data_IF_102268938666
#
_entry.id   IF_102268938666
#
_cell.length_a   1.000
_cell.length_b   1.000
_cell.length_c   1.000
_cell.angle_alpha   90.00
_cell.angle_beta   90.00
_cell.angle_gamma   90.00
#
_symmetry.space_group_name_H-M   'P 1'
#
loop_
_entity.id
_entity.type
_entity.pdbx_description
1 polymer ?
#
# COMPACT_ATOMS: atom_id res chain seq x y z
N UNK A 1 -63.48 4.71 5.96
CA UNK A 1 -63.32 6.01 5.34
C UNK A 1 -61.77 6.54 6.20
N UNK A 2 -61.35 7.42 5.31
CA UNK A 2 -60.14 8.29 5.31
C UNK A 2 -58.96 7.03 5.15
N UNK A 3 -58.04 7.49 3.86
CA UNK A 3 -57.76 8.25 3.29
C UNK A 3 -56.61 8.78 3.09
N UNK A 4 -55.69 8.01 2.15
CA UNK A 4 -53.98 8.15 1.43
C UNK A 4 -53.49 9.71 1.91
N UNK A 5 -52.37 9.52 2.05
CA UNK A 5 -51.36 10.60 1.29
C UNK A 5 -50.06 10.01 1.43
N UNK A 6 -49.53 10.33 -0.01
CA UNK A 6 -48.21 9.70 -0.25
C UNK A 6 -47.75 10.80 -0.24
N UNK A 7 -46.41 10.88 0.61
CA UNK A 7 -45.46 11.90 0.08
C UNK A 7 -44.45 11.97 -0.57
N UNK A 8 -44.13 12.26 -1.57
CA UNK A 8 -43.19 12.03 -3.37
C UNK A 8 -42.55 13.25 -2.00
N UNK A 9 -41.33 13.10 -1.94
CA UNK A 9 -39.64 14.09 -1.17
C UNK A 9 -38.56 13.66 -2.24
N UNK A 10 -39.04 14.76 -3.22
CA UNK A 10 -38.06 14.75 -4.44
C UNK A 10 -36.46 15.17 -4.25
N UNK A 11 -35.65 14.43 -5.14
CA UNK A 11 -34.41 14.93 -5.25
C UNK A 11 -33.70 16.40 -5.46
N UNK A 12 -32.97 17.13 -4.71
CA UNK A 12 -32.72 18.34 -5.23
C UNK A 12 -31.22 17.44 -6.34
N UNK A 13 -30.98 17.76 -7.30
CA UNK A 13 -29.87 18.09 -8.06
C UNK A 13 -28.96 18.85 -8.31
N UNK A 14 -27.74 18.50 -8.30
CA UNK A 14 -26.18 19.07 -8.24
C UNK A 14 -25.31 19.22 -7.15
N UNK A 15 -24.95 18.32 -6.74
CA UNK A 15 -23.32 18.58 -6.67
C UNK A 15 -22.44 17.96 -7.49
N UNK A 16 -21.38 18.51 -8.14
CA UNK A 16 -20.78 17.62 -8.93
C UNK A 16 -19.27 17.09 -8.01
N UNK A 17 -19.21 15.91 -8.24
CA UNK A 17 -18.00 15.16 -7.34
C UNK A 17 -16.94 15.91 -7.86
N UNK A 18 -15.93 16.38 -7.61
CA UNK A 18 -14.70 16.55 -8.16
C UNK A 18 -14.15 14.94 -7.41
N UNK A 19 -13.84 14.29 -8.99
CA UNK A 19 -12.86 13.40 -8.57
C UNK A 19 -11.37 13.78 -8.49
N UNK A 20 -11.05 13.15 -7.28
CA UNK A 20 -9.33 13.35 -6.67
C UNK A 20 -9.06 12.23 -7.28
N UNK A 21 -8.27 12.53 -8.62
CA UNK A 21 -7.31 11.92 -8.81
C UNK A 21 -6.42 11.08 -8.20
N UNK A 22 -6.79 9.54 -7.44
CA UNK A 22 -5.49 8.85 -7.04
C UNK A 22 -4.45 8.71 -7.89
N UNK A 23 -3.20 9.21 -7.42
CA UNK A 23 -2.17 8.48 -8.25
C UNK A 23 -1.86 7.05 -8.58
N UNK A 24 -2.66 6.60 -9.52
CA UNK A 24 -2.28 5.25 -10.45
C UNK A 24 -1.00 5.10 -11.33
N UNK A 25 -0.07 4.98 -10.85
CA UNK A 25 1.03 5.15 -12.16
C UNK A 25 1.48 3.77 -12.57
N UNK A 26 1.27 3.72 -14.25
CA UNK A 26 1.50 2.90 -15.14
C UNK A 26 2.38 2.28 -15.44
N UNK A 27 2.78 1.41 -15.07
CA UNK A 27 4.11 0.39 -15.77
C UNK A 27 3.37 -0.56 -16.45
N UNK A 28 3.39 -0.16 -18.04
CA UNK A 28 3.54 -0.85 -18.84
C UNK A 28 4.84 -1.95 -19.41
N UNK A 29 4.26 -3.52 -19.26
CA UNK A 29 5.69 -4.47 -19.99
C UNK A 29 5.71 -4.33 -21.36
N UNK A 30 6.56 -3.82 -21.97
CA UNK A 30 6.34 -3.36 -23.57
C UNK A 30 6.67 -5.38 -24.19
N UNK A 31 5.58 -5.96 -24.57
CA UNK A 31 6.29 -7.05 -25.70
C UNK A 31 7.16 -6.84 -26.76
N UNK A 32 7.79 -7.48 -26.21
CA UNK A 32 8.99 -7.87 -27.61
C UNK A 32 8.70 -8.08 -29.09
N UNK A 33 8.76 -7.26 -29.93
CA UNK A 33 8.51 -7.05 -31.15
C UNK A 33 9.47 -8.55 -31.81
N UNK A 34 8.99 -9.08 -32.15
CA UNK A 34 10.27 -9.89 -32.96
C UNK A 34 10.35 -9.51 -34.61
N UNK A 35 11.50 -8.85 -34.71
CA UNK A 35 12.49 -8.25 -35.45
C UNK A 35 12.51 -9.15 -37.10
N UNK A 36 11.37 -8.57 -37.99
CA UNK A 36 11.74 -8.72 -39.31
C UNK A 36 12.62 -8.17 -40.01
N UNK A 37 12.96 -9.01 -40.98
CA UNK A 37 14.23 -9.13 -42.03
C UNK A 37 13.48 -8.21 -43.17
N UNK A 38 14.53 -7.51 -43.50
CA UNK A 38 14.37 -6.40 -44.67
C UNK A 38 14.70 -6.77 -45.83
N UNK A 39 13.78 -6.75 -46.70
CA UNK A 39 14.06 -6.91 -48.24
C UNK A 39 13.89 -5.98 -49.20
N UNK A 40 15.00 -5.37 -49.51
CA UNK A 40 15.14 -4.25 -50.56
C UNK A 40 15.15 -4.44 -52.03
N UNK A 41 13.76 -3.96 -52.20
CA UNK A 41 14.34 -3.78 -54.03
C UNK A 41 13.40 -2.09 -54.97
N UNK A 42 13.89 -1.46 -54.83
CA UNK A 42 14.22 -0.71 -56.31
C UNK A 42 13.07 -0.34 -57.19
N UNK A 43 13.32 1.32 -57.21
CA UNK A 43 12.37 2.47 -58.55
C UNK A 43 11.73 1.92 -59.68
N UNK A 44 10.93 2.53 -59.98
CA UNK A 44 10.85 2.87 -61.50
C UNK A 44 10.15 3.93 -61.37
N UNK A 45 10.84 5.16 -62.57
CA UNK A 45 10.32 6.22 -62.96
C UNK A 45 9.71 6.51 -63.58
N UNK A 46 8.56 7.82 -63.65
CA UNK A 46 8.52 8.49 -64.59
C UNK A 46 7.52 9.86 -64.15
N UNK A 47 7.77 10.70 -64.41
CA UNK A 47 7.33 12.18 -64.81
C UNK A 47 5.93 12.54 -64.71
N UNK A 48 5.39 13.47 -63.83
CA UNK A 48 4.49 14.77 -64.35
C UNK A 48 2.85 14.59 -64.71
N UNK A 49 2.35 15.42 -63.81
CA UNK A 49 1.68 16.56 -63.97
C UNK A 49 -0.12 16.64 -62.75
N UNK A 50 -0.23 17.73 -62.36
CA UNK A 50 -1.40 18.49 -62.28
C UNK A 50 -2.51 17.53 -61.66
N UNK A 51 -2.55 18.23 -60.23
CA UNK A 51 -4.16 18.56 -59.39
C UNK A 51 -4.84 17.36 -59.43
N UNK A 52 -5.46 17.13 -57.90
CA UNK A 52 -6.67 16.08 -57.90
C UNK A 52 -7.88 16.50 -57.74
N UNK A 53 -8.57 15.19 -58.04
CA UNK A 53 -10.01 15.47 -57.42
C UNK A 53 -10.21 14.76 -56.01
N UNK A 54 -11.26 15.10 -55.03
CA UNK A 54 -11.27 14.39 -54.08
C UNK A 54 -11.74 12.68 -54.46
N UNK A 55 -11.14 11.87 -53.18
CA UNK A 55 -11.59 10.60 -53.33
C UNK A 55 -12.43 10.07 -51.66
N UNK A 56 -13.00 9.48 -51.54
CA UNK A 56 -14.36 9.39 -50.52
C UNK A 56 -13.23 7.89 -49.88
N UNK A 57 -12.77 8.40 -48.24
CA UNK A 57 -11.93 6.56 -47.99
C UNK A 57 -13.19 5.84 -47.57
N UNK A 58 -13.25 5.00 -48.21
CA UNK A 58 -13.89 3.72 -48.15
C UNK A 58 -13.14 2.74 -46.44
N UNK A 59 -13.71 3.21 -45.79
CA UNK A 59 -13.57 2.40 -44.52
C UNK A 59 -12.66 1.03 -44.87
N UNK A 60 -12.10 0.73 -44.38
CA UNK A 60 -11.56 -1.27 -44.29
C UNK A 60 -12.17 -2.04 -42.92
N UNK A 61 -13.16 -2.16 -42.82
CA UNK A 61 -13.93 -3.12 -41.94
C UNK A 61 -12.64 -4.28 -41.23
N UNK A 62 -11.72 -3.69 -40.42
CA UNK A 62 -11.08 -4.68 -39.63
C UNK A 62 -11.85 -4.82 -38.10
N UNK A 63 -12.37 -6.02 -37.63
CA UNK A 63 -13.03 -6.85 -36.64
C UNK A 63 -11.65 -7.33 -36.20
N UNK A 64 -10.51 -6.33 -35.45
CA UNK A 64 -9.37 -6.14 -34.54
C UNK A 64 -10.55 -6.13 -32.96
N UNK A 65 -10.61 -7.21 -32.85
CA UNK A 65 -10.60 -7.02 -31.18
C UNK A 65 -9.35 -7.22 -30.36
N UNK A 66 -8.90 -5.83 -30.10
CA UNK A 66 -7.94 -5.84 -29.23
C UNK A 66 -8.17 -6.44 -28.22
N UNK A 67 -7.04 -7.68 -27.80
CA UNK A 67 -6.80 -8.03 -26.45
C UNK A 67 -6.47 -6.84 -25.96
N UNK A 68 -6.98 -6.67 -24.89
CA UNK A 68 -7.19 -5.84 -23.85
C UNK A 68 -6.23 -5.95 -22.57
N UNK A 69 -4.92 -6.57 -22.45
CA UNK A 69 -3.93 -7.06 -21.72
C UNK A 69 -4.23 -6.63 -20.55
N UNK A 70 -4.80 -7.18 -19.73
CA UNK A 70 -5.38 -6.85 -18.55
C UNK A 70 -4.15 -6.40 -17.81
N UNK A 71 -3.37 -5.25 -17.44
CA UNK A 71 -2.94 -4.86 -16.42
C UNK A 71 -3.07 -5.03 -15.25
N UNK A 72 -2.90 -5.92 -14.75
CA UNK A 72 -2.70 -6.26 -12.98
C UNK A 72 -2.38 -5.04 -12.49
N UNK A 73 -3.87 -4.17 -11.71
CA UNK A 73 -3.28 -3.55 -10.85
C UNK A 73 -3.33 -4.21 -9.75
N UNK A 74 -1.94 -4.32 -9.15
CA UNK A 74 -1.24 -4.76 -7.92
C UNK A 74 -1.63 -3.72 -7.20
N UNK A 75 -2.55 -3.24 -6.10
CA UNK A 75 -3.10 -2.54 -5.30
C UNK A 75 -1.68 -2.44 -4.21
N UNK A 76 -0.83 -1.61 -4.06
CA UNK A 76 0.38 -0.86 -3.99
C UNK A 76 0.07 -1.07 -2.24
N UNK A 77 -0.89 -2.30 -1.93
CA UNK A 77 -1.84 -1.91 -0.34
C UNK A 77 -0.45 -2.86 0.73
N UNK A 78 -0.10 -2.00 1.42
CA UNK A 78 0.38 -2.54 2.74
C UNK A 78 -0.24 -2.96 3.72
N UNK A 79 -0.65 -4.31 3.80
CA UNK A 79 -0.96 -5.49 5.19
C UNK A 79 -0.11 -5.53 6.26
N UNK A 80 -0.83 -4.72 7.69
CA UNK A 80 0.20 -5.05 8.36
C UNK A 80 -0.22 -6.63 8.75
N UNK A 81 -1.26 -7.44 8.96
CA UNK A 81 -1.64 -8.82 8.64
C UNK A 81 -0.50 -9.63 8.66
N UNK A 82 0.14 -10.64 9.38
CA UNK A 82 1.29 -11.64 9.45
C UNK A 82 2.82 -11.41 10.13
N UNK A 83 3.59 -11.81 9.90
CA UNK A 83 4.94 -12.10 10.24
C UNK A 83 5.68 -10.88 9.51
N UNK A 84 6.16 -10.13 10.47
CA UNK A 84 7.28 -9.21 10.24
C UNK A 84 8.71 -9.53 11.01
N UNK A 85 9.65 -9.35 10.40
CA UNK A 85 11.41 -9.23 11.08
C UNK A 85 12.26 -7.66 10.79
N UNK A 86 12.74 -7.12 11.89
CA UNK A 86 13.19 -5.96 11.94
C UNK A 86 14.50 -6.54 11.96
N UNK A 87 15.37 -5.52 11.83
CA UNK A 87 17.28 -5.30 11.45
C UNK A 87 18.09 -5.94 12.85
N UNK A 88 17.05 -6.40 13.84
CA UNK A 88 18.27 -6.61 14.77
C UNK A 88 17.49 -8.08 15.53
N UNK A 89 16.76 -8.26 14.46
CA UNK A 89 16.00 -9.93 14.33
C UNK A 89 14.72 -10.20 15.44
N UNK A 90 14.35 -9.20 15.76
CA UNK A 90 13.44 -9.42 16.06
C UNK A 90 11.87 -9.46 15.71
N UNK A 91 11.10 -10.57 15.95
CA UNK A 91 9.81 -10.68 14.93
C UNK A 91 8.61 -9.98 15.97
N UNK A 92 7.76 -9.71 14.82
CA UNK A 92 6.27 -9.45 15.45
C UNK A 92 4.89 -9.95 14.57
N UNK A 93 4.42 -10.49 15.09
CA UNK A 93 2.96 -11.50 14.17
C UNK A 93 1.92 -10.33 14.59
N UNK A 94 1.24 -9.53 13.48
CA UNK A 94 0.49 -8.91 13.37
C UNK A 94 -0.99 -10.28 13.11
N UNK A 95 -2.09 -10.21 14.02
CA UNK A 95 -3.50 -10.60 13.83
C UNK A 95 -4.02 -9.81 12.79
N UNK A 96 -5.45 -10.53 12.33
CA UNK A 96 -6.41 -9.84 11.47
C UNK A 96 -6.50 -8.23 12.31
N UNK A 97 -6.33 -7.63 11.13
CA UNK A 97 -6.55 -6.09 11.35
C UNK A 97 -8.39 -5.85 11.30
N UNK A 98 -8.89 -4.52 12.14
CA UNK A 98 -10.15 -5.23 11.79
C UNK A 98 -11.08 -3.81 10.97
N UNK A 99 -12.13 -3.40 10.65
CA UNK A 99 -12.34 -2.65 9.74
C UNK A 99 -12.61 -1.71 10.48
N UNK A 100 -11.78 -1.09 11.91
CA UNK A 100 -11.57 0.47 12.26
C UNK A 100 -10.13 0.34 12.66
N UNK A 101 -9.40 -0.34 11.72
CA UNK A 101 -7.72 -0.80 11.84
C UNK A 101 -7.21 -1.17 13.14
N UNK A 102 -8.08 -1.53 14.19
CA UNK A 102 -7.47 -1.73 15.52
C UNK A 102 -6.76 -3.62 14.97
N UNK A 103 -5.35 -3.89 15.55
CA UNK A 103 -4.97 -4.84 15.54
C UNK A 103 -4.32 -5.63 16.98
N UNK A 104 -4.03 -6.80 17.36
CA UNK A 104 -3.59 -7.23 18.17
C UNK A 104 -2.39 -8.54 17.68
N UNK A 105 -1.71 -8.85 18.43
CA UNK A 105 -0.51 -9.30 17.82
C UNK A 105 0.42 -9.87 19.06
N UNK A 106 1.48 -10.42 18.21
CA UNK A 106 2.88 -10.90 19.38
C UNK A 106 3.67 -10.36 19.16
N UNK A 107 4.59 -9.77 20.12
CA UNK A 107 6.58 -9.21 19.87
C UNK A 107 7.24 -9.94 20.23
N UNK A 108 8.16 -10.71 19.66
CA UNK A 108 9.40 -11.17 19.94
C UNK A 108 10.32 -11.08 20.04
N UNK A 109 11.35 -10.39 20.86
CA UNK A 109 12.32 -9.15 21.23
C UNK A 109 13.52 -10.08 20.38
N UNK A 110 14.23 -9.97 19.91
CA UNK A 110 15.79 -10.70 19.52
C UNK A 110 16.71 -10.02 21.00
N UNK A 111 16.63 -8.99 21.56
CA UNK A 111 17.54 -8.09 22.19
C UNK A 111 16.72 -7.60 23.92
N UNK A 112 17.21 -7.81 24.83
CA UNK A 112 16.98 -6.97 26.22
C UNK A 112 18.09 -6.88 27.17
N UNK A 113 17.10 -6.00 27.80
CA UNK A 113 18.60 -5.05 28.96
C UNK A 113 17.88 -5.78 30.06
N UNK A 114 17.02 -6.37 29.90
CA UNK A 114 16.12 -6.87 31.11
C UNK A 114 17.03 -8.20 31.61
N UNK A 115 17.41 -8.42 32.91
CA UNK A 115 18.21 -9.41 33.82
C UNK A 115 17.22 -10.58 33.53
N UNK A 116 16.12 -10.78 32.80
CA UNK A 116 15.45 -12.29 32.88
C UNK A 116 15.20 -13.28 31.27
N UNK A 117 14.81 -14.09 31.38
CA UNK A 117 14.61 -14.60 29.91
C UNK A 117 13.41 -13.89 28.82
N UNK A 118 13.98 -13.87 28.02
CA UNK A 118 13.21 -12.82 26.97
C UNK A 118 11.88 -14.03 26.67
N UNK A 119 10.73 -13.26 26.93
CA UNK A 119 9.21 -14.13 26.38
C UNK A 119 8.60 -13.43 25.66
N UNK A 120 7.71 -14.03 24.44
CA UNK A 120 6.82 -13.11 23.50
C UNK A 120 5.84 -12.08 24.06
N UNK A 121 5.64 -11.28 24.27
CA UNK A 121 4.62 -10.26 24.10
C UNK A 121 3.75 -9.14 23.60
N UNK A 122 2.73 -9.48 24.49
CA UNK A 122 1.38 -8.97 23.32
C UNK A 122 1.63 -7.66 22.79
N UNK A 123 1.58 -7.55 22.20
CA UNK A 123 0.90 -6.27 20.85
C UNK A 123 -0.20 -5.32 21.15
N UNK A 124 -0.41 -4.59 21.14
CA UNK A 124 -2.02 -3.74 20.65
C UNK A 124 -2.14 -2.83 19.69
N UNK A 125 -2.16 -2.23 18.60
CA UNK A 125 -2.13 -1.11 17.81
C UNK A 125 -3.28 -0.80 17.29
N UNK A 126 -3.01 -0.22 16.01
CA UNK A 126 -3.92 0.72 15.06
C UNK A 126 -3.27 0.99 14.25
N UNK A 127 -4.19 1.12 12.69
CA UNK A 127 -3.44 1.88 11.72
C UNK A 127 -4.28 2.08 10.82
N UNK A 128 -3.95 3.21 10.46
CA UNK A 128 -5.23 4.12 9.45
C UNK A 128 -5.29 3.43 8.32
N UNK A 129 -6.60 3.77 7.62
CA UNK A 129 -7.34 2.80 6.37
C UNK A 129 -7.50 3.57 5.24
N UNK A 130 -6.00 4.23 5.01
CA UNK A 130 -5.69 4.93 3.70
C UNK A 130 -6.45 4.29 2.00
N UNK A 131 -6.82 4.99 1.40
CA UNK A 131 -7.23 4.44 0.12
C UNK A 131 -5.71 4.21 -0.47
N UNK A 132 -4.76 4.91 -0.22
CA UNK A 132 -3.52 4.88 -1.44
C UNK A 132 -2.69 3.76 -0.80
N UNK A 133 -2.71 2.60 0.52
CA UNK A 133 -2.14 1.42 0.84
C UNK A 133 -1.33 1.68 1.83
N UNK A 134 -0.52 3.31 1.68
CA UNK A 134 0.59 3.32 2.67
C UNK A 134 0.38 3.83 4.08
N UNK A 135 -0.16 2.84 4.97
CA UNK A 135 -0.82 3.45 6.33
C UNK A 135 -0.16 4.02 7.22
N UNK A 136 -0.11 4.57 8.14
CA UNK A 136 0.36 4.67 9.44
C UNK A 136 -0.04 4.01 10.27
N UNK A 137 0.63 4.00 11.34
CA UNK A 137 0.63 2.77 11.98
C UNK A 137 1.12 3.56 13.65
N UNK A 138 0.61 3.00 14.86
CA UNK A 138 1.23 2.45 16.39
C UNK A 138 0.78 1.85 16.98
N UNK A 139 1.96 0.86 17.42
CA UNK A 139 0.86 -0.49 18.58
C UNK A 139 1.86 -0.26 19.79
N UNK A 140 1.37 -0.90 20.71
CA UNK A 140 2.09 -0.89 22.32
C UNK A 140 2.24 -2.40 22.68
N UNK A 141 3.31 -2.57 22.99
CA UNK A 141 4.01 -3.62 23.71
C UNK A 141 4.04 -3.70 25.01
N UNK A 142 3.05 -4.50 25.84
CA UNK A 142 3.61 -4.94 27.35
C UNK A 142 4.71 -6.18 27.54
N UNK A 143 5.69 -5.85 27.73
CA UNK A 143 6.63 -7.01 28.30
C UNK A 143 6.49 -7.71 29.28
N UNK A 144 6.14 -9.22 29.09
CA UNK A 144 5.65 -10.18 29.96
C UNK A 144 7.35 -10.50 30.96
N UNK A 145 8.22 -10.19 30.46
CA UNK A 145 9.48 -10.36 30.81
C UNK A 145 9.81 -9.23 31.62
N UNK A 146 9.59 -8.23 31.48
CA UNK A 146 10.01 -6.93 32.71
C UNK A 146 9.00 -5.92 32.85
N UNK A 147 9.08 -5.15 33.60
CA UNK A 147 8.23 -3.44 34.02
C UNK A 147 8.32 -2.40 33.51
N UNK A 148 8.46 -3.13 31.78
CA UNK A 148 8.56 -1.94 30.82
C UNK A 148 7.43 -2.03 29.64
N UNK A 149 7.63 -0.84 28.94
CA UNK A 149 6.39 -0.83 27.74
C UNK A 149 7.10 -0.06 26.57
N UNK A 150 7.03 -0.72 25.46
CA UNK A 150 7.05 -0.03 24.31
C UNK A 150 5.81 0.27 23.66
N UNK A 151 6.30 1.71 23.12
CA UNK A 151 5.50 1.88 21.84
C UNK A 151 6.32 2.07 20.77
N UNK A 152 5.68 1.81 19.29
CA UNK A 152 5.95 1.79 18.17
C UNK A 152 5.16 2.75 17.30
N UNK A 153 5.89 3.53 16.33
CA UNK A 153 4.62 4.24 15.61
C UNK A 153 5.92 4.59 13.95
N UNK A 154 4.89 4.34 12.87
CA UNK A 154 5.54 4.31 11.77
C UNK A 154 4.54 3.72 10.68
N UNK A 155 5.38 4.27 9.30
CA UNK A 155 4.31 3.86 8.06
C UNK A 155 4.67 2.93 7.50
N UNK A 156 3.75 2.00 6.70
CA UNK A 156 4.68 1.50 5.75
C UNK A 156 4.42 1.80 4.32
N UNK A 157 5.00 1.26 4.07
CA UNK A 157 5.36 1.38 2.32
C UNK A 157 5.61 -0.19 1.99
N UNK A 158 4.69 0.60 0.50
CA UNK A 158 5.13 -0.85 -0.45
C UNK A 158 5.87 -0.34 -1.62
N UNK A 159 6.46 -1.10 -2.18
CA UNK A 159 7.26 -0.63 -3.29
C UNK A 159 7.21 -1.03 -4.81
N UNK A 160 7.77 -0.79 -6.35
CA UNK A 160 6.95 -1.31 -7.09
C UNK A 160 6.89 -2.68 -7.48
N UNK A 161 7.64 -3.31 -6.40
CA UNK A 161 7.91 -4.60 -6.65
C UNK A 161 7.19 -5.41 -6.01
N UNK A 162 6.13 -4.96 -5.01
CA UNK A 162 5.45 -5.60 -4.46
C UNK A 162 5.82 -5.97 -2.43
N UNK A 163 6.98 -5.64 -2.56
CA UNK A 163 7.86 -5.35 -1.16
C UNK A 163 7.62 -4.81 -0.56
N UNK A 164 7.38 -4.81 1.01
CA UNK A 164 6.50 -4.20 2.11
C UNK A 164 7.45 -3.83 3.14
N UNK A 165 7.67 -2.77 3.45
CA UNK A 165 8.22 -1.92 4.39
C UNK A 165 7.89 -1.53 5.64
N UNK A 166 8.01 -1.67 6.92
CA UNK A 166 7.85 -1.11 8.29
C UNK A 166 8.55 -0.13 8.34
N UNK A 167 8.72 1.43 8.19
CA UNK A 167 9.75 2.44 9.02
C UNK A 167 9.11 2.90 10.57
N UNK A 168 9.69 2.56 11.30
CA UNK A 168 9.47 2.67 12.65
C UNK A 168 10.35 3.28 13.69
N UNK A 169 9.79 4.03 14.15
CA UNK A 169 10.31 5.00 15.47
C UNK A 169 9.47 3.99 16.71
N UNK A 170 10.23 4.08 17.75
CA UNK A 170 10.08 3.50 19.30
C UNK A 170 10.42 4.40 20.54
N UNK A 171 9.63 4.15 21.20
CA UNK A 171 9.64 5.11 22.95
C UNK A 171 10.07 3.31 23.75
N UNK A 172 10.83 3.43 24.62
CA UNK A 172 10.54 2.30 25.98
C UNK A 172 10.49 2.85 27.05
N UNK A 173 9.67 2.71 27.54
CA UNK A 173 9.65 3.32 28.88
C UNK A 173 10.17 2.27 30.24
N UNK A 174 10.61 2.47 30.74
CA UNK A 174 11.41 1.87 32.15
C UNK A 174 10.27 2.00 33.55
N UNK A 175 9.82 0.86 34.00
CA UNK A 175 9.59 1.68 35.35
C UNK A 175 10.48 1.93 35.99
N UNK A 176 10.13 3.26 37.34
CA UNK A 176 10.98 3.55 38.19
C UNK A 176 10.81 3.68 39.52
N UNK A 177 11.49 3.70 40.26
CA UNK A 177 11.26 3.52 41.57
C UNK A 177 10.66 4.56 42.24
N UNK A 178 10.62 6.37 41.83
CA UNK A 178 10.29 7.42 42.13
C UNK A 178 10.38 8.47 41.20
N UNK A 179 9.71 9.62 41.11
CA UNK A 179 9.40 10.76 40.10
C UNK A 179 10.51 11.32 39.85
N UNK A 180 11.55 11.46 41.04
CA UNK A 180 12.87 12.83 40.61
C UNK A 180 14.08 11.39 39.61
N UNK A 181 12.99 10.41 39.36
CA UNK A 181 14.00 9.39 38.48
C UNK A 181 13.61 9.17 37.24
N UNK A 182 12.32 9.90 36.75
CA UNK A 182 11.90 9.53 35.58
C UNK A 182 12.39 10.46 34.44
N UNK A 183 13.33 11.34 34.66
CA UNK A 183 14.27 11.68 33.13
C UNK A 183 15.14 10.50 32.50
N UNK A 184 14.86 9.76 33.14
CA UNK A 184 15.90 8.56 32.43
C UNK A 184 15.53 7.39 32.28
N UNK A 185 13.52 7.60 32.28
CA UNK A 185 12.89 6.39 32.46
C UNK A 185 13.11 6.25 30.88
N UNK A 186 12.95 6.91 29.95
CA UNK A 186 12.46 6.57 28.52
C UNK A 186 13.53 6.55 27.94
N UNK A 187 13.81 5.83 26.75
CA UNK A 187 14.59 5.30 25.93
C UNK A 187 13.89 5.33 24.40
N UNK A 188 14.56 5.88 23.27
CA UNK A 188 14.14 6.02 22.31
C UNK A 188 14.80 5.43 21.03
N UNK A 189 14.29 5.07 19.96
CA UNK A 189 15.13 4.13 18.75
C UNK A 189 13.97 4.15 17.31
N UNK A 190 15.20 3.52 16.43
CA UNK A 190 14.68 2.90 15.36
C UNK A 190 14.16 1.45 14.91
N UNK A 191 13.52 1.39 14.25
CA UNK A 191 13.27 -0.34 13.76
C UNK A 191 12.85 -0.01 12.12
N UNK A 192 13.07 -1.26 11.32
CA UNK A 192 12.66 -1.18 10.05
C UNK A 192 12.54 -2.55 9.87
N UNK A 193 10.82 -3.05 9.68
CA UNK A 193 10.66 -4.61 9.41
C UNK A 193 10.51 -4.45 8.05
N UNK A 194 10.27 -6.00 7.66
CA UNK A 194 10.27 -6.74 6.67
C UNK A 194 9.28 -7.88 6.54
N UNK A 195 8.93 -7.82 5.59
CA UNK A 195 7.78 -9.24 5.72
C UNK A 195 9.04 -10.61 5.63
N UNK A 196 8.46 -11.40 6.58
CA UNK A 196 9.01 -12.85 6.83
C UNK A 196 8.07 -13.82 5.75
N UNK A 197 8.96 -14.05 4.66
CA UNK A 197 8.24 -15.30 3.74
C UNK A 197 7.34 -16.56 4.02
#
# INVERSE_FOLDING_TARGET
MSRFFLSVLALPAGAALAAAASGSQFLCQAAEIPRGEHASTKEAKATNTKWWPSREKKRPTRNSKAALGTCLLIPLQCDLTGWWENELGSKMHVSEVDSQGNFSGEYHTAVSSAQKPIEPSPLIGSQHLDEDGQCTFGFTVNWKFSDSTAVFTGQCFAGEGGEEVLQSTWLLREKVDSLPSDWKATRTGHNVFTRMG
#
